data_IF_940027390401
#
_entry.id   IF_940027390401
#
_cell.length_a   1.000
_cell.length_b   1.000
_cell.length_c   1.000
_cell.angle_alpha   90.00
_cell.angle_beta   90.00
_cell.angle_gamma   90.00
#
_symmetry.space_group_name_H-M   'P 1'
#
loop_
_entity.id
_entity.type
_entity.pdbx_description
1 polymer ?
#
# COMPACT_ATOMS: atom_id res chain seq x y z
N UNK A 1 -8.76 -1.03 41.92
CA UNK A 1 -9.75 -0.18 40.93
C UNK A 1 -10.32 -0.20 39.79
N UNK A 2 -10.59 -1.32 38.94
CA UNK A 2 -10.27 -1.55 37.51
C UNK A 2 -11.53 -0.23 37.29
N UNK A 3 -11.26 0.74 36.58
CA UNK A 3 -12.60 1.21 36.00
C UNK A 3 -13.01 0.56 35.01
N UNK A 4 -14.51 0.19 35.20
CA UNK A 4 -14.99 -0.20 33.96
C UNK A 4 -15.94 1.42 33.94
N UNK A 5 -15.22 1.19 32.42
CA UNK A 5 -15.78 2.50 31.86
C UNK A 5 -16.78 1.81 30.58
N UNK A 6 -18.24 2.44 30.70
CA UNK A 6 -19.30 2.40 29.48
C UNK A 6 -18.88 2.35 28.38
N UNK A 7 -19.50 1.35 27.45
CA UNK A 7 -19.60 1.35 26.21
C UNK A 7 -19.76 2.65 25.18
N UNK A 8 -20.48 3.47 26.22
CA UNK A 8 -20.67 4.76 25.37
C UNK A 8 -19.64 6.08 25.53
N UNK A 9 -19.12 5.47 26.68
CA UNK A 9 -17.68 6.94 26.45
C UNK A 9 -16.39 6.12 25.86
N UNK A 10 -16.25 5.05 25.41
CA UNK A 10 -15.01 4.60 24.62
C UNK A 10 -14.86 5.32 23.33
N UNK A 11 -15.73 5.72 22.29
CA UNK A 11 -15.28 6.60 21.56
C UNK A 11 -14.62 7.85 21.74
N UNK A 12 -15.01 8.47 22.69
CA UNK A 12 -14.27 9.56 23.44
C UNK A 12 -12.76 9.71 24.48
N UNK A 13 -13.24 8.36 24.82
CA UNK A 13 -12.55 7.91 25.48
C UNK A 13 -10.74 8.09 24.17
N UNK A 14 -10.83 7.31 22.98
CA UNK A 14 -10.39 6.59 22.37
C UNK A 14 -9.73 8.07 21.30
N UNK A 15 -10.61 9.33 20.96
CA UNK A 15 -10.32 10.00 20.91
C UNK A 15 -9.51 11.18 21.55
N UNK A 16 -9.30 11.05 23.00
CA UNK A 16 -8.82 11.56 23.67
C UNK A 16 -7.06 11.12 24.27
N UNK A 17 -7.03 9.36 23.46
CA UNK A 17 -5.66 8.67 23.73
C UNK A 17 -5.20 9.56 22.41
N UNK A 18 -5.97 9.13 21.14
CA UNK A 18 -4.87 9.75 19.58
C UNK A 18 -4.74 11.35 19.84
N UNK A 19 -5.65 11.50 20.24
CA UNK A 19 -4.85 13.24 20.69
C UNK A 19 -3.52 13.31 21.63
N UNK A 20 -3.70 12.42 22.64
CA UNK A 20 -2.22 12.74 23.64
C UNK A 20 -1.43 12.36 23.09
N UNK A 21 -1.41 11.16 22.30
CA UNK A 21 -0.55 10.04 21.83
C UNK A 21 0.26 11.08 21.02
N UNK A 22 -0.82 11.99 19.62
CA UNK A 22 0.01 12.72 18.58
C UNK A 22 0.45 14.12 19.58
N UNK A 23 0.59 14.21 20.09
CA UNK A 23 0.95 15.58 21.00
C UNK A 23 2.45 14.68 21.63
N UNK A 24 2.66 13.39 22.29
CA UNK A 24 3.59 13.14 22.13
C UNK A 24 4.39 12.95 21.29
N UNK A 25 4.21 12.59 20.35
CA UNK A 25 4.70 12.38 18.76
C UNK A 25 5.78 13.02 18.31
N UNK A 26 5.61 14.60 18.86
CA UNK A 26 6.18 15.71 18.23
C UNK A 26 7.39 15.38 19.45
N UNK A 27 7.61 14.62 20.04
CA UNK A 27 9.14 14.85 21.18
C UNK A 27 9.92 13.61 20.69
N UNK A 28 9.77 12.61 19.67
CA UNK A 28 10.18 11.91 19.24
C UNK A 28 11.60 12.41 18.10
N UNK A 29 12.20 11.75 18.49
CA UNK A 29 13.51 11.47 17.16
C UNK A 29 13.34 11.63 15.88
N UNK A 30 14.10 12.11 15.45
CA UNK A 30 13.95 12.31 13.66
C UNK A 30 14.08 10.82 13.12
N UNK A 31 13.32 10.43 12.46
CA UNK A 31 12.79 8.61 11.91
C UNK A 31 11.92 8.07 12.50
N UNK A 32 11.86 8.68 13.26
CA UNK A 32 10.75 7.06 14.51
C UNK A 32 9.60 6.93 13.32
N UNK A 33 8.53 6.52 13.07
CA UNK A 33 8.01 5.70 13.31
C UNK A 33 6.32 6.49 13.45
N UNK A 34 5.84 7.80 13.39
CA UNK A 34 4.46 8.15 13.76
C UNK A 34 3.98 6.86 14.70
N UNK A 35 3.54 7.08 16.00
CA UNK A 35 3.01 6.43 16.68
C UNK A 35 1.10 6.38 16.30
N UNK A 36 0.95 5.05 16.14
CA UNK A 36 -0.89 4.95 15.69
C UNK A 36 -1.49 4.76 17.04
N UNK A 37 -2.98 5.08 17.37
CA UNK A 37 -3.76 4.45 18.09
C UNK A 37 -4.60 3.10 17.51
N UNK A 38 -4.64 1.85 17.98
CA UNK A 38 -5.29 0.84 17.49
C UNK A 38 -6.39 0.58 18.42
N UNK A 39 -7.60 1.91 18.13
CA UNK A 39 -9.09 1.76 18.73
C UNK A 39 -9.93 0.33 18.65
N UNK A 40 -9.62 -0.29 16.90
CA UNK A 40 -10.35 -1.29 16.93
C UNK A 40 -9.79 -2.77 17.50
N UNK A 41 -9.11 -2.48 18.17
CA UNK A 41 -8.04 -3.85 18.96
C UNK A 41 -9.58 -4.83 19.96
N UNK A 42 -10.46 -3.85 19.83
CA UNK A 42 -11.77 -4.89 20.44
C UNK A 42 -12.37 -5.66 19.51
N UNK A 43 -12.57 -5.46 18.45
CA UNK A 43 -13.43 -5.76 17.52
C UNK A 43 -12.98 -6.90 17.34
N UNK A 44 -14.35 -8.42 17.55
CA UNK A 44 -14.13 -9.29 17.53
C UNK A 44 -14.72 -9.82 16.08
N UNK A 45 -14.05 -10.13 14.94
CA UNK A 45 -15.23 -10.66 13.76
C UNK A 45 -16.06 -11.69 14.40
N UNK A 46 -17.42 -11.49 14.13
CA UNK A 46 -18.27 -12.92 14.79
C UNK A 46 -18.10 -13.67 13.15
N UNK A 47 -18.30 -13.41 11.82
CA UNK A 47 -17.68 -13.99 11.20
C UNK A 47 -16.71 -13.52 10.36
N UNK A 48 -15.73 -14.80 10.16
CA UNK A 48 -14.76 -14.92 9.12
C UNK A 48 -14.96 -15.80 7.90
N UNK A 49 -14.79 -15.03 6.35
CA UNK A 49 -14.72 -15.98 5.78
C UNK A 49 -13.39 -15.70 4.61
N UNK A 50 -13.07 -16.77 3.87
CA UNK A 50 -12.18 -16.82 2.90
C UNK A 50 -12.83 -16.91 1.53
N UNK A 51 -12.52 -15.98 0.54
CA UNK A 51 -12.76 -15.95 -0.46
C UNK A 51 -11.66 -16.31 -1.66
N UNK A 52 -12.25 -17.01 -2.42
CA UNK A 52 -10.83 -18.02 -3.55
C UNK A 52 -11.85 -17.85 -4.70
N UNK A 53 -11.39 -18.23 -6.25
CA UNK A 53 -11.76 -18.74 -7.40
C UNK A 53 -10.98 -19.39 -8.24
N UNK A 54 -11.48 -19.93 -9.28
CA UNK A 54 -10.49 -20.55 -10.57
C UNK A 54 -10.02 -19.34 -11.30
N UNK A 55 -8.63 -19.07 -11.52
CA UNK A 55 -8.33 -18.55 -12.38
C UNK A 55 -8.22 -16.96 -11.92
N UNK A 56 -8.40 -16.80 -10.86
CA UNK A 56 -9.01 -15.03 -9.89
C UNK A 56 -7.46 -15.06 -9.56
N UNK A 57 -6.86 -13.83 -10.29
CA UNK A 57 -6.04 -13.25 -9.45
C UNK A 57 -6.38 -12.34 -8.18
N UNK A 58 -5.38 -12.28 -7.44
CA UNK A 58 -5.42 -11.30 -5.99
C UNK A 58 -5.86 -10.37 -6.36
N UNK A 59 -5.56 -9.23 -7.31
CA UNK A 59 -6.32 -7.79 -7.84
C UNK A 59 -8.24 -8.23 -8.11
N UNK A 60 -8.27 -9.21 -8.54
CA UNK A 60 -9.97 -8.98 -9.27
C UNK A 60 -10.12 -9.23 -7.76
N UNK A 61 -9.82 -10.60 -6.72
CA UNK A 61 -10.24 -11.31 -5.04
C UNK A 61 -10.35 -10.12 -4.27
N UNK A 62 -9.60 -9.21 -4.34
CA UNK A 62 -10.06 -7.89 -3.85
C UNK A 62 -10.75 -6.95 -4.27
N UNK A 63 -11.09 -6.60 -5.48
CA UNK A 63 -12.24 -6.40 -5.89
C UNK A 63 -13.25 -6.76 -5.79
N UNK A 64 -13.59 -7.92 -5.70
CA UNK A 64 -14.83 -8.40 -5.42
C UNK A 64 -15.16 -8.13 -4.00
N UNK A 65 -14.00 -9.07 -3.05
CA UNK A 65 -14.15 -8.56 -1.68
C UNK A 65 -14.40 -7.40 -1.75
N UNK A 66 -13.89 -5.96 -1.75
CA UNK A 66 -14.87 -5.02 -2.08
C UNK A 66 -16.12 -4.26 -2.34
N UNK A 67 -16.27 -4.80 -3.55
CA UNK A 67 -17.78 -4.95 -4.01
C UNK A 67 -18.52 -5.38 -2.66
N UNK A 68 -18.05 -6.81 -2.27
CA UNK A 68 -19.30 -7.52 -1.20
C UNK A 68 -19.04 -6.37 0.11
N UNK A 69 -17.94 -6.10 0.54
CA UNK A 69 -17.46 -5.28 2.06
C UNK A 69 -18.61 -3.64 1.39
N UNK A 70 -18.69 -3.07 0.29
CA UNK A 70 -19.76 -2.30 0.42
C UNK A 70 -21.21 -2.89 0.72
N UNK A 71 -21.47 -3.76 -0.20
CA UNK A 71 -23.21 -4.53 0.29
C UNK A 71 -23.02 -4.39 1.89
N UNK A 72 -21.90 -5.16 2.32
CA UNK A 72 -22.09 -5.58 3.96
C UNK A 72 -22.05 -4.35 4.76
N UNK A 73 -21.58 -3.43 4.76
CA UNK A 73 -21.29 -2.13 5.42
C UNK A 73 -22.85 -1.72 5.50
N UNK A 74 -23.83 -1.74 4.72
CA UNK A 74 -25.22 -1.08 4.88
C UNK A 74 -26.29 -2.19 5.34
N UNK A 75 -25.52 -3.43 5.97
CA UNK A 75 -26.24 -4.22 6.77
C UNK A 75 -26.76 -4.31 8.44
N UNK A 76 -27.95 -3.83 8.90
CA UNK A 76 -28.16 -3.33 9.67
C UNK A 76 -27.68 -4.40 11.18
N UNK A 77 -26.55 -3.17 12.08
CA UNK A 77 -25.64 -3.98 13.34
C UNK A 77 -24.15 -4.15 12.72
N UNK A 78 -23.81 -4.47 11.31
CA UNK A 78 -22.60 -4.45 11.10
C UNK A 78 -21.89 -3.41 11.47
N UNK A 79 -20.51 -3.58 12.37
CA UNK A 79 -19.67 -2.56 12.44
C UNK A 79 -18.74 -1.92 11.58
N UNK A 80 -18.27 -3.51 11.16
CA UNK A 80 -16.73 -3.30 10.21
C UNK A 80 -16.82 -4.78 9.50
N UNK A 81 -15.99 -4.37 8.29
CA UNK A 81 -15.51 -5.55 7.78
C UNK A 81 -14.53 -4.74 6.92
N UNK A 82 -13.46 -5.67 7.55
CA UNK A 82 -11.95 -5.82 7.33
C UNK A 82 -11.59 -7.38 5.93
N UNK A 83 -10.93 -6.65 5.39
CA UNK A 83 -10.48 -7.33 3.87
C UNK A 83 -8.83 -7.23 4.39
N UNK A 84 -8.88 -9.26 4.35
CA UNK A 84 -6.93 -9.50 4.60
C UNK A 84 -6.84 -10.37 3.31
N UNK A 85 -4.99 -10.13 3.47
CA UNK A 85 -4.39 -11.10 1.69
C UNK A 85 -4.49 -10.14 0.98
N UNK A 86 -4.62 -8.49 0.64
CA UNK A 86 -4.59 -7.95 -0.43
C UNK A 86 -2.81 -7.94 -0.54
N UNK A 87 -2.76 -7.95 -1.84
CA UNK A 87 -1.32 -7.92 -1.92
C UNK A 87 -1.60 -6.41 -3.05
N UNK A 88 -0.25 -5.29 -1.99
CA UNK A 88 -0.58 -4.09 -2.94
C UNK A 88 -0.16 -4.66 -4.85
N UNK A 89 -0.50 -3.72 -5.35
CA UNK A 89 -0.09 -3.53 -6.63
C UNK A 89 1.05 -2.53 -6.86
N UNK A 90 2.49 -2.97 -7.49
CA UNK A 90 3.48 -2.19 -7.68
C UNK A 90 3.55 -1.90 -9.26
N UNK A 91 4.72 -0.49 -9.51
CA UNK A 91 4.90 -0.50 -10.93
C UNK A 91 6.47 -0.92 -10.88
N UNK A 92 6.88 -1.93 -11.97
CA UNK A 92 7.82 -2.49 -12.15
C UNK A 92 8.46 -1.15 -13.58
N UNK A 93 9.89 -0.64 -12.81
CA UNK A 93 10.48 0.07 -13.83
C UNK A 93 12.43 -0.75 -14.21
N UNK A 94 12.05 -1.84 -15.62
CA UNK A 94 12.90 -2.25 -15.76
C UNK A 94 13.84 -1.20 -16.83
N UNK A 95 15.17 -0.59 -16.64
CA UNK A 95 15.73 0.26 -16.98
C UNK A 95 16.85 -0.79 -18.24
N UNK A 96 17.08 -0.24 -19.09
CA UNK A 96 18.20 -0.45 -20.19
C UNK A 96 19.78 -0.34 -19.43
N UNK A 97 20.31 -0.68 -19.30
CA UNK A 97 21.71 0.05 -19.47
C UNK A 97 21.96 0.38 -20.90
N UNK A 98 22.04 -0.18 -21.67
CA UNK A 98 22.47 -0.43 -23.28
C UNK A 98 21.54 1.17 -23.92
N UNK A 99 20.60 1.23 -23.86
CA UNK A 99 19.58 2.38 -23.79
C UNK A 99 20.05 3.52 -23.15
N UNK A 100 20.43 3.72 -22.10
CA UNK A 100 20.65 4.68 -21.28
C UNK A 100 22.11 5.09 -22.37
N UNK A 101 23.30 4.01 -21.59
CA UNK A 101 24.92 4.64 -22.37
C UNK A 101 24.29 5.02 -23.83
N UNK A 102 23.68 4.71 -24.65
CA UNK A 102 23.35 5.18 -26.12
C UNK A 102 22.39 7.06 -26.11
N UNK A 103 21.67 7.27 -25.15
CA UNK A 103 21.43 8.86 -24.42
C UNK A 103 22.22 9.27 -23.70
N UNK A 104 23.42 8.46 -23.84
CA UNK A 104 24.49 9.64 -22.62
C UNK A 104 24.19 9.58 -21.01
N UNK A 105 23.50 9.29 -20.68
CA UNK A 105 22.53 8.92 -19.09
C UNK A 105 23.48 7.84 -18.26
N UNK A 106 23.61 8.39 -17.51
CA UNK A 106 24.64 7.73 -16.03
C UNK A 106 23.70 7.02 -15.19
N UNK A 107 23.47 5.71 -14.37
CA UNK A 107 22.90 5.37 -13.44
C UNK A 107 22.85 6.63 -12.27
N UNK A 108 23.75 7.58 -11.83
CA UNK A 108 24.15 8.24 -10.94
C UNK A 108 23.07 9.48 -10.97
N UNK A 109 22.84 10.13 -12.36
CA UNK A 109 22.38 11.41 -12.76
C UNK A 109 20.48 10.42 -12.65
N UNK A 110 20.09 9.36 -13.37
CA UNK A 110 18.98 8.98 -13.35
C UNK A 110 18.13 8.79 -11.65
N UNK A 111 19.32 8.16 -11.25
CA UNK A 111 18.76 7.83 -9.35
C UNK A 111 18.83 9.22 -8.57
N UNK A 112 19.72 10.70 -9.31
CA UNK A 112 19.23 11.83 -8.71
C UNK A 112 18.13 12.60 -9.30
N UNK A 113 17.55 11.85 -10.37
CA UNK A 113 16.52 12.84 -10.86
C UNK A 113 15.41 11.99 -10.05
N UNK A 114 14.89 10.64 -9.57
CA UNK A 114 14.01 10.18 -9.40
C UNK A 114 13.76 10.43 -7.79
N UNK A 115 15.51 10.01 -6.78
CA UNK A 115 15.15 11.01 -5.26
C UNK A 115 14.67 12.09 -5.67
N UNK A 116 14.87 13.38 -6.61
CA UNK A 116 14.19 14.34 -6.01
C UNK A 116 12.96 14.36 -6.07
N UNK A 117 11.94 13.55 -7.05
CA UNK A 117 10.69 13.35 -7.19
C UNK A 117 9.94 12.64 -6.12
N UNK A 118 11.24 12.23 -5.04
CA UNK A 118 10.73 11.08 -4.44
C UNK A 118 10.22 9.34 -4.65
N UNK A 119 10.57 9.76 -6.13
CA UNK A 119 9.73 8.49 -6.76
C UNK A 119 10.26 7.15 -6.38
N UNK A 120 11.87 6.94 -6.02
CA UNK A 120 12.19 5.62 -5.16
C UNK A 120 12.44 5.97 -3.58
N UNK A 121 11.60 4.81 -2.75
CA UNK A 121 11.97 4.43 -1.21
C UNK A 121 13.44 3.74 -1.11
N UNK A 122 14.30 4.35 -0.66
CA UNK A 122 15.18 3.51 0.14
C UNK A 122 14.98 2.04 0.35
N UNK A 123 13.42 1.96 0.75
CA UNK A 123 12.94 0.42 0.84
C UNK A 123 13.11 -0.32 -0.50
N UNK A 124 13.03 0.71 -1.80
CA UNK A 124 12.63 -0.15 -2.90
C UNK A 124 14.22 -1.12 -3.83
N UNK A 125 14.02 -2.35 -3.95
CA UNK A 125 15.43 -2.89 -4.00
C UNK A 125 15.93 -2.18 -5.47
N UNK A 126 17.09 -1.88 -5.62
CA UNK A 126 17.87 -1.87 -6.95
C UNK A 126 18.45 -3.08 -6.86
N UNK A 127 18.08 -3.78 -8.22
CA UNK A 127 18.21 -5.03 -8.65
C UNK A 127 19.20 -4.97 -10.12
N UNK A 128 20.38 -5.14 -9.88
CA UNK A 128 21.22 -4.80 -10.75
C UNK A 128 21.48 -6.17 -10.85
N UNK A 129 20.52 -6.27 -13.21
CA UNK A 129 21.23 -7.39 -13.40
C UNK A 129 22.71 -7.02 -14.66
N UNK A 130 22.52 -7.81 -15.01
CA UNK A 130 24.02 -7.42 -16.12
C UNK A 130 24.07 -6.32 -17.06
N UNK A 131 22.45 -6.48 -17.50
CA UNK A 131 22.19 -6.14 -18.79
C UNK A 131 20.91 -4.63 -18.52
N UNK A 132 19.96 -4.99 -17.05
CA UNK A 132 18.97 -4.11 -16.78
C UNK A 132 19.26 -3.71 -14.86
N UNK A 133 18.45 -2.49 -15.11
CA UNK A 133 18.13 -2.19 -13.66
C UNK A 133 16.81 -2.05 -13.20
N UNK A 134 16.08 -2.93 -12.20
CA UNK A 134 14.60 -2.88 -11.79
C UNK A 134 14.29 -1.96 -10.70
N UNK A 135 13.71 -1.02 -10.74
CA UNK A 135 13.28 -0.01 -9.92
C UNK A 135 11.58 -0.22 -9.61
N UNK A 136 11.58 0.22 -8.27
CA UNK A 136 9.97 -0.01 -7.69
C UNK A 136 9.34 1.32 -6.76
N UNK A 137 8.94 2.38 -8.04
CA UNK A 137 8.82 4.20 -7.52
C UNK A 137 7.83 3.64 -6.22
N UNK A 138 7.98 4.64 -5.35
CA UNK A 138 6.87 4.77 -3.87
C UNK A 138 6.43 6.05 -4.04
N UNK A 139 6.44 6.87 -4.94
CA UNK A 139 5.80 8.28 -5.32
C UNK A 139 4.63 8.47 -5.56
N UNK A 140 3.76 9.17 -5.56
CA UNK A 140 2.19 9.76 -5.91
C UNK A 140 2.18 9.48 -7.36
N UNK A 141 2.33 8.87 -8.55
CA UNK A 141 2.25 8.42 -9.34
C UNK A 141 1.58 7.78 -9.75
N UNK A 142 0.09 8.42 -10.40
CA UNK A 142 -0.97 7.72 -10.74
C UNK A 142 -1.04 7.06 -11.70
N UNK A 143 -0.63 7.12 -12.69
CA UNK A 143 -0.17 6.39 -13.55
C UNK A 143 0.76 5.93 -14.27
N UNK A 144 1.23 4.65 -15.03
CA UNK A 144 2.33 3.84 -15.91
C UNK A 144 2.80 5.36 -16.75
N UNK A 145 1.75 5.82 -17.58
CA UNK A 145 2.26 6.64 -18.38
C UNK A 145 2.52 8.05 -18.24
N UNK A 146 2.09 8.51 -16.95
CA UNK A 146 3.02 10.15 -16.27
C UNK A 146 4.66 9.98 -16.06
N UNK A 147 4.52 8.37 -15.30
CA UNK A 147 6.01 8.19 -15.03
C UNK A 147 6.55 7.71 -16.05
N UNK A 148 6.17 7.00 -17.32
CA UNK A 148 6.63 7.38 -18.47
C UNK A 148 6.85 8.13 -19.17
N UNK A 149 6.60 8.98 -19.24
CA UNK A 149 6.36 10.23 -19.92
C UNK A 149 7.69 11.45 -18.70
N UNK A 150 7.95 11.25 -17.59
CA UNK A 150 9.54 11.62 -16.90
C UNK A 150 10.51 11.70 -17.18
N UNK A 151 10.86 13.05 -17.51
CA UNK A 151 11.78 13.41 -18.66
C UNK A 151 13.08 13.36 -17.21
N UNK A 152 14.36 12.41 -18.04
CA UNK A 152 15.16 11.99 -17.85
C UNK A 152 16.45 12.17 -18.06
N UNK A 153 16.28 13.71 -19.35
CA UNK A 153 17.64 14.19 -19.85
C UNK A 153 18.01 15.02 -18.62
N UNK A 154 19.90 15.28 -18.71
CA UNK A 154 19.79 16.72 -18.02
C UNK A 154 19.74 17.88 -18.83
N UNK A 155 19.66 18.80 -18.11
CA UNK A 155 19.43 20.11 -18.60
C UNK A 155 20.49 20.81 -19.61
N UNK A 156 20.19 21.42 -21.02
CA UNK A 156 20.81 21.56 -21.62
C UNK A 156 21.25 20.44 -22.70
N UNK A 157 20.57 19.32 -22.55
CA UNK A 157 20.52 18.27 -23.42
C UNK A 157 20.14 18.40 -24.85
N UNK A 158 21.11 18.29 -26.33
CA UNK A 158 20.03 18.73 -27.32
C UNK A 158 18.57 18.10 -27.65
N UNK A 159 18.44 16.89 -27.09
CA UNK A 159 17.39 15.65 -27.13
C UNK A 159 16.68 15.20 -25.77
N UNK A 160 15.52 15.67 -25.79
CA UNK A 160 14.90 15.34 -24.73
C UNK A 160 14.86 13.87 -24.49
N UNK A 161 14.93 12.82 -23.75
CA UNK A 161 14.68 11.58 -23.18
C UNK A 161 14.18 11.31 -22.33
N UNK A 162 12.76 10.49 -22.41
CA UNK A 162 11.70 9.96 -21.22
C UNK A 162 12.05 8.83 -21.00
N UNK A 163 11.40 8.45 -19.57
CA UNK A 163 11.67 7.73 -19.07
C UNK A 163 11.76 5.83 -19.77
N UNK A 164 10.36 6.43 -20.30
CA UNK A 164 10.11 5.48 -21.19
C UNK A 164 10.66 5.01 -22.61
N UNK A 165 11.53 5.86 -23.03
CA UNK A 165 12.59 5.64 -24.26
C UNK A 165 13.76 4.86 -23.65
N UNK A 166 14.09 4.98 -22.18
CA UNK A 166 15.12 3.75 -21.65
C UNK A 166 14.83 2.71 -20.62
N UNK A 167 13.46 2.63 -20.67
CA UNK A 167 12.59 1.79 -19.35
C UNK A 167 11.76 1.32 -20.07
N UNK A 168 11.30 -0.57 -19.68
CA UNK A 168 9.88 -0.74 -19.95
C UNK A 168 9.50 -0.64 -18.11
N UNK A 169 8.07 -0.24 -18.24
CA UNK A 169 7.54 0.07 -17.25
C UNK A 169 6.42 -1.03 -17.56
N UNK A 170 6.16 -1.74 -16.71
CA UNK A 170 5.18 -2.79 -16.25
C UNK A 170 4.44 -2.75 -14.80
N UNK A 171 3.26 -3.18 -14.58
CA UNK A 171 2.24 -3.51 -13.57
C UNK A 171 2.37 -4.84 -13.44
N UNK A 172 2.68 -4.93 -12.20
CA UNK A 172 2.78 -6.21 -11.28
C UNK A 172 2.01 -6.20 -9.84
N UNK A 173 2.01 -7.38 -8.78
CA UNK A 173 2.08 -7.41 -7.34
C UNK A 173 3.35 -7.12 -6.74
N UNK A 174 3.44 -6.39 -5.60
CA UNK A 174 4.46 -6.68 -4.68
C UNK A 174 5.37 -7.94 -4.72
N UNK A 175 6.74 -7.99 -4.96
CA UNK A 175 7.26 -9.10 -4.66
C UNK A 175 7.63 -9.32 -3.59
N UNK A 176 7.46 -7.94 -2.28
CA UNK A 176 7.33 -8.58 -1.38
C UNK A 176 6.20 -8.44 -0.24
N UNK A 177 5.14 -9.14 -0.49
CA UNK A 177 3.79 -9.18 0.07
C UNK A 177 4.33 -9.19 1.83
N UNK A 178 3.42 -8.53 2.09
CA UNK A 178 3.63 -8.75 4.15
C UNK A 178 2.96 -9.52 4.33
N UNK A 179 1.58 -10.73 3.41
CA UNK A 179 1.46 -12.08 4.13
C UNK A 179 0.66 -12.31 2.54
N UNK A 180 0.94 -13.43 2.92
CA UNK A 180 0.06 -14.37 1.79
C UNK A 180 -0.97 -15.09 2.01
N UNK A 181 -2.13 -14.89 1.45
CA UNK A 181 -3.38 -16.31 2.25
C UNK A 181 -3.78 -17.07 1.00
N UNK A 182 -3.67 -18.65 1.69
CA UNK A 182 -4.41 -19.55 1.00
C UNK A 182 -5.77 -20.16 1.60
N UNK A 183 -6.59 -20.84 1.07
CA UNK A 183 -7.57 -21.36 1.32
C UNK A 183 -7.84 -22.86 0.89
N UNK A 184 -8.21 -23.93 1.68
CA UNK A 184 -7.98 -24.96 0.68
C UNK A 184 -6.86 -25.75 -0.06
N UNK A 185 -5.28 -24.58 -0.23
CA UNK A 185 -4.96 -25.01 -0.94
C UNK A 185 -4.59 -23.71 -2.38
N UNK A 186 -5.48 -22.51 -2.20
CA UNK A 186 -5.99 -21.99 -3.30
C UNK A 186 -5.66 -20.59 -2.71
N UNK A 187 -4.74 -19.62 -3.61
CA UNK A 187 -4.76 -18.29 -2.80
C UNK A 187 -6.87 -17.70 -2.64
N UNK A 188 -6.34 -16.76 -2.05
CA UNK A 188 -7.47 -16.45 -1.40
C UNK A 188 -7.02 -15.03 -0.71
N UNK A 189 -8.46 -14.10 -0.67
CA UNK A 189 -8.68 -13.26 0.05
C UNK A 189 -9.24 -13.36 1.29
N UNK A 190 -9.25 -12.78 2.66
CA UNK A 190 -10.28 -13.05 3.82
C UNK A 190 -11.46 -11.88 3.86
N UNK A 191 -12.13 -12.52 4.49
CA UNK A 191 -13.19 -10.90 4.96
C UNK A 191 -13.57 -11.36 6.46
N UNK A 192 -13.13 -10.56 7.34
CA UNK A 192 -14.02 -10.57 8.34
C UNK A 192 -14.95 -9.30 8.86
N UNK A 193 -15.78 -9.64 9.51
CA UNK A 193 -17.12 -8.98 9.64
C UNK A 193 -17.35 -8.79 11.56
N UNK A 194 -17.36 -7.40 11.70
CA UNK A 194 -17.94 -7.50 13.23
C UNK A 194 -19.00 -6.70 13.07
N UNK A 195 -19.53 -6.78 14.31
CA UNK A 195 -20.67 -6.34 14.68
C UNK A 195 -20.80 -5.01 15.66
N UNK A 196 -21.92 -3.92 15.63
CA UNK A 196 -21.59 -3.13 16.58
C UNK A 196 -22.10 -3.99 18.25
N UNK A 197 -21.28 -3.75 19.54
CA UNK A 197 -21.84 -4.01 20.35
C UNK A 197 -23.68 -4.20 20.94
N UNK A 198 -23.96 -4.79 20.72
CA UNK A 198 -25.18 -5.09 20.87
C UNK A 198 -25.94 -3.96 22.14
N UNK A 199 -26.36 -2.59 21.44
CA UNK A 199 -27.38 -1.84 22.22
C UNK A 199 -28.52 -2.61 22.91
N UNK A 200 -28.77 -2.39 24.07
CA UNK A 200 -30.07 -2.79 24.54
C UNK A 200 -30.91 -1.68 24.00
N UNK A 201 -31.82 -1.69 23.05
CA UNK A 201 -32.94 -1.02 22.98
C UNK A 201 -33.97 -1.57 23.74
N UNK A 202 -34.24 -1.49 24.77
CA UNK A 202 -35.44 -0.67 25.65
C UNK A 202 -34.84 0.25 26.58
#
# INVERSE_FOLDING_TARGET
MLRQYHSSELPQIWDELRRRVGDASRLFPPGVVPPFVNDDFGDVFGFFFAISGDSFTNPELVRYAEQLRRELVLVPGVGKVAIGGVIPQQINVDISLAKMARRGITLNQLAAILARLNVVSSAGEIRVGSESIRLHPTGEFQSIDELGDLLVSPHGASATTRLRDIATLSRGLTDSPASIYHANGRQAVTMGVSFYPWRQRY
#
